data_IF_270673984861
#
_entry.id   IF_270673984861
#
_cell.length_a   1.000
_cell.length_b   1.000
_cell.length_c   1.000
_cell.angle_alpha   90.00
_cell.angle_beta   90.00
_cell.angle_gamma   90.00
#
_symmetry.space_group_name_H-M   'P 1'
#
loop_
_entity.id
_entity.type
_entity.pdbx_description
1 polymer ?
#
# COMPACT_ATOMS: atom_id res chain seq x y z
N UNK A 1 18.08 23.38 43.58
CA UNK A 1 16.83 22.75 42.59
C UNK A 1 17.44 23.01 41.09
N UNK A 2 17.21 22.13 40.53
CA UNK A 2 17.63 22.31 39.21
C UNK A 2 16.69 22.61 37.70
N UNK A 3 17.09 23.41 37.44
CA UNK A 3 16.07 24.57 36.72
C UNK A 3 15.59 23.26 35.61
N UNK A 4 14.32 22.87 35.48
CA UNK A 4 13.49 22.48 34.90
C UNK A 4 13.22 23.62 33.13
N UNK A 5 14.34 23.74 32.34
CA UNK A 5 14.27 24.23 30.98
C UNK A 5 13.08 24.12 30.12
N UNK A 6 11.66 24.15 30.38
CA UNK A 6 10.77 23.73 29.73
C UNK A 6 11.25 24.28 28.28
N UNK A 7 12.39 23.95 27.23
CA UNK A 7 12.49 24.81 25.97
C UNK A 7 11.20 24.63 25.21
N UNK A 8 10.60 25.24 25.30
CA UNK A 8 8.84 25.51 24.53
C UNK A 8 9.27 25.37 23.00
N UNK A 9 9.06 23.90 22.38
CA UNK A 9 9.67 23.76 21.18
C UNK A 9 8.99 25.16 20.29
N UNK A 10 9.77 25.19 19.66
CA UNK A 10 9.57 26.43 18.11
C UNK A 10 8.19 26.08 17.50
N UNK A 11 7.48 27.19 17.81
CA UNK A 11 5.53 26.47 17.31
C UNK A 11 5.48 26.16 15.35
N UNK A 12 6.67 26.84 14.90
CA UNK A 12 7.01 26.41 13.82
C UNK A 12 7.11 25.22 13.09
N UNK A 13 8.04 24.78 14.45
CA UNK A 13 8.98 23.12 14.29
C UNK A 13 7.72 22.06 14.85
N UNK A 14 7.29 22.39 15.94
CA UNK A 14 5.56 21.47 16.33
C UNK A 14 4.96 21.87 15.14
N UNK A 15 4.64 22.22 14.56
CA UNK A 15 3.10 22.76 13.69
C UNK A 15 3.82 21.73 12.34
N UNK A 16 5.05 21.62 11.82
CA UNK A 16 6.01 20.41 11.03
C UNK A 16 6.26 19.39 11.65
N UNK A 17 6.62 19.08 12.67
CA UNK A 17 6.21 17.98 12.98
C UNK A 17 5.13 17.04 13.36
N UNK A 18 4.00 17.98 13.84
CA UNK A 18 2.57 17.86 13.42
C UNK A 18 1.94 17.09 11.69
N UNK A 19 2.66 17.69 11.15
CA UNK A 19 1.94 17.86 9.66
C UNK A 19 2.86 16.86 9.10
N UNK A 20 4.25 15.98 9.73
CA UNK A 20 4.91 14.92 9.30
C UNK A 20 4.22 13.89 9.99
N UNK A 21 3.49 13.87 11.48
CA UNK A 21 3.06 12.63 12.51
C UNK A 21 1.59 12.18 12.12
N UNK A 22 0.85 12.87 10.93
CA UNK A 22 -0.52 13.17 10.69
C UNK A 22 -0.74 11.83 9.50
N UNK A 23 0.34 11.75 8.61
CA UNK A 23 0.85 10.99 7.71
C UNK A 23 1.83 9.82 7.91
N UNK A 24 1.86 8.71 9.23
CA UNK A 24 3.04 7.98 9.47
C UNK A 24 2.55 6.50 8.54
N UNK A 25 1.59 6.69 8.37
CA UNK A 25 0.91 5.33 7.80
C UNK A 25 1.10 4.77 6.49
N UNK A 26 1.51 5.89 5.83
CA UNK A 26 1.82 5.94 4.12
C UNK A 26 2.54 5.08 3.58
N UNK A 27 3.56 4.63 4.24
CA UNK A 27 4.47 3.55 3.66
C UNK A 27 3.92 2.30 4.05
N UNK A 28 3.35 2.27 5.02
CA UNK A 28 3.01 0.73 5.29
C UNK A 28 1.66 0.34 4.63
N UNK A 29 0.40 1.52 4.42
CA UNK A 29 -0.62 1.39 3.12
C UNK A 29 -0.07 0.92 1.88
N UNK A 30 0.86 1.64 1.32
CA UNK A 30 1.61 1.28 0.72
C UNK A 30 2.56 0.46 0.15
N UNK A 31 3.00 -0.37 0.85
CA UNK A 31 3.40 -2.01 1.01
C UNK A 31 2.57 -2.66 1.11
N UNK A 32 1.15 -2.49 2.10
CA UNK A 32 0.49 -3.26 1.80
C UNK A 32 -0.06 -3.52 0.42
N UNK A 33 -0.82 -2.65 -0.10
CA UNK A 33 -1.09 -2.84 -1.37
C UNK A 33 -0.03 -3.47 -2.41
N UNK A 34 0.85 -2.58 -2.62
CA UNK A 34 1.61 -3.83 -3.37
C UNK A 34 1.99 -5.12 -2.94
N UNK A 35 2.13 -5.06 -1.92
CA UNK A 35 2.08 -6.99 -1.63
C UNK A 35 0.68 -7.62 -2.19
N UNK A 36 -0.51 -7.32 -2.06
CA UNK A 36 -1.46 -7.79 -2.44
C UNK A 36 -1.58 -7.78 -3.69
N UNK A 37 -1.39 -6.30 -4.64
CA UNK A 37 -1.21 -6.97 -5.93
C UNK A 37 0.05 -7.81 -6.60
N UNK A 38 0.86 -7.86 -6.40
CA UNK A 38 1.99 -8.60 -5.72
C UNK A 38 1.02 -10.31 -6.24
N UNK A 39 1.05 -10.77 -5.09
CA UNK A 39 0.37 -11.41 -4.72
C UNK A 39 -0.68 -12.11 -6.00
N UNK A 40 -1.78 -11.62 -6.46
CA UNK A 40 -2.88 -11.67 -7.12
C UNK A 40 -2.10 -11.68 -8.40
N UNK A 41 -0.80 -10.75 -9.54
CA UNK A 41 -0.33 -10.69 -10.18
C UNK A 41 0.46 -12.35 -10.36
N UNK A 42 0.83 -12.45 -9.21
CA UNK A 42 1.77 -14.19 -9.19
C UNK A 42 0.07 -15.08 -9.67
N UNK A 43 -0.32 -15.26 -8.40
CA UNK A 43 -1.68 -15.73 -8.73
C UNK A 43 -2.30 -16.42 -10.30
N UNK A 44 -2.20 -14.79 -10.77
CA UNK A 44 -2.60 -14.68 -12.64
C UNK A 44 -1.36 -15.51 -13.64
N UNK A 45 0.07 -14.83 -13.21
CA UNK A 45 0.72 -15.74 -13.91
C UNK A 45 0.73 -17.09 -13.38
N UNK A 46 0.63 -17.62 -12.95
CA UNK A 46 0.93 -19.00 -12.26
C UNK A 46 -0.61 -19.85 -13.03
N UNK A 47 -2.00 -19.21 -12.57
CA UNK A 47 -3.10 -19.71 -13.57
C UNK A 47 -3.18 -19.37 -15.09
N UNK A 48 -2.25 -18.37 -15.55
CA UNK A 48 -1.93 -18.55 -16.72
C UNK A 48 -1.00 -19.80 -17.51
N UNK A 49 -0.07 -19.93 -16.74
CA UNK A 49 0.75 -20.64 -17.20
C UNK A 49 0.04 -21.83 -17.17
N UNK A 50 -0.54 -22.39 -16.27
CA UNK A 50 -1.33 -23.53 -16.19
C UNK A 50 -2.47 -23.45 -17.18
N UNK A 51 -3.03 -23.07 -17.58
CA UNK A 51 -4.09 -22.98 -18.16
C UNK A 51 -3.30 -23.21 -20.38
N UNK A 52 -2.06 -22.19 -19.92
CA UNK A 52 -1.37 -22.41 -21.15
C UNK A 52 -0.95 -23.90 -21.32
N UNK A 53 -0.53 -24.53 -20.62
CA UNK A 53 -0.34 -26.26 -20.70
C UNK A 53 -1.12 -26.68 -20.30
N UNK A 54 -2.74 -26.67 -20.41
CA UNK A 54 -3.85 -27.27 -20.46
C UNK A 54 -4.60 -28.21 -19.63
N UNK A 55 -4.10 -26.68 -18.78
CA UNK A 55 -4.89 -27.39 -16.76
C UNK A 55 -5.82 -26.92 -16.86
N UNK A 56 -6.36 -27.13 -16.04
CA UNK A 56 -7.87 -26.56 -16.21
C UNK A 56 -8.00 -24.83 -15.05
N UNK A 57 -8.70 -24.19 -15.39
CA UNK A 57 -8.35 -22.95 -14.70
C UNK A 57 -10.00 -22.93 -14.05
N UNK A 58 -10.29 -22.61 -12.34
CA UNK A 58 -11.29 -22.18 -12.06
C UNK A 58 -11.57 -20.88 -12.59
N UNK A 59 -13.00 -20.58 -13.54
CA UNK A 59 -12.99 -18.95 -14.05
C UNK A 59 -13.22 -18.06 -12.95
N UNK A 60 -13.78 -18.41 -11.68
CA UNK A 60 -14.29 -17.93 -10.59
C UNK A 60 -13.57 -17.43 -9.74
N UNK A 61 -12.10 -18.04 -9.31
CA UNK A 61 -10.89 -17.64 -8.97
C UNK A 61 -9.85 -17.25 -9.91
N UNK A 62 -9.82 -17.25 -11.67
CA UNK A 62 -9.14 -15.99 -11.89
C UNK A 62 -9.77 -14.88 -11.94
N UNK A 63 -11.24 -14.25 -12.09
CA UNK A 63 -11.81 -13.31 -11.81
C UNK A 63 -11.56 -12.80 -10.19
N UNK A 64 -11.83 -13.31 -8.90
CA UNK A 64 -11.26 -12.90 -8.04
C UNK A 64 -9.83 -12.08 -8.38
N UNK A 65 -8.63 -13.10 -8.64
CA UNK A 65 -7.35 -12.78 -8.94
C UNK A 65 -7.28 -11.80 -9.90
N UNK A 66 -8.46 -11.19 -10.62
CA UNK A 66 -8.02 -10.38 -11.05
C UNK A 66 -8.93 -9.20 -11.13
N UNK A 67 -10.05 -8.99 -10.22
CA UNK A 67 -10.23 -8.31 -9.16
C UNK A 67 -9.68 -7.99 -8.48
N UNK A 68 -8.86 -8.59 -7.69
CA UNK A 68 -7.44 -8.31 -6.41
C UNK A 68 -6.73 -7.38 -7.48
N UNK A 69 -6.02 -7.75 -8.52
CA UNK A 69 -5.08 -6.86 -9.08
C UNK A 69 -5.27 -5.85 -9.83
N UNK A 70 -6.36 -5.51 -10.16
CA UNK A 70 -7.22 -4.13 -10.32
C UNK A 70 -7.05 -3.03 -9.37
N UNK A 71 -8.18 -4.08 -7.92
CA UNK A 71 -8.43 -3.40 -7.23
C UNK A 71 -7.16 -2.92 -6.64
N UNK A 72 -6.26 -3.57 -5.97
CA UNK A 72 -4.56 -3.52 -5.59
C UNK A 72 -4.07 -1.89 -6.65
N UNK A 73 -4.45 -2.75 -7.31
CA UNK A 73 -3.70 -1.86 -8.33
C UNK A 73 -3.69 -0.44 -8.53
N UNK A 74 -5.30 -0.34 -8.43
CA UNK A 74 -5.92 1.06 -8.48
C UNK A 74 -5.90 1.72 -6.85
N UNK A 75 -5.75 1.13 -6.22
CA UNK A 75 -5.61 1.48 -5.03
C UNK A 75 -4.25 2.12 -4.81
N UNK A 76 -2.96 1.38 -5.30
CA UNK A 76 -1.29 1.78 -5.17
C UNK A 76 -1.12 2.91 -6.11
N UNK A 77 -2.21 3.29 -7.08
CA UNK A 77 -1.89 4.33 -7.70
C UNK A 77 -2.57 5.43 -7.07
N UNK A 78 -3.90 5.60 -6.88
CA UNK A 78 -4.09 6.52 -6.22
C UNK A 78 -3.82 7.09 -4.85
N UNK A 79 -3.35 6.17 -4.29
CA UNK A 79 -2.10 6.15 -3.07
C UNK A 79 -0.79 7.14 -3.62
N UNK A 80 -0.09 7.11 -4.51
CA UNK A 80 0.76 7.84 -5.69
C UNK A 80 0.25 9.04 -5.55
N UNK A 81 -0.75 9.59 -6.13
CA UNK A 81 -0.97 10.54 -6.92
C UNK A 81 -1.83 11.75 -5.57
N UNK A 82 -1.60 10.81 -4.50
CA UNK A 82 -2.13 12.00 -3.29
C UNK A 82 -0.53 12.41 -2.21
N UNK A 83 0.17 12.09 -3.12
CA UNK A 83 1.85 12.47 -2.28
C UNK A 83 3.02 13.64 -3.08
N UNK A 84 2.29 14.48 -4.10
CA UNK A 84 2.43 15.95 -4.04
C UNK A 84 1.80 17.05 -3.74
#
# INVERSE_FOLDING_TARGET
MGQNSRKSLDPDLKERLLRESRTPWRGLRRLLWLAFFASGGLGLFVMGFRGSAGGDVVLSDLGIQIGAVVLFGSLLWFDRDRGV
#
